data_IF_380386326207
#
_entry.id   IF_380386326207
#
_cell.length_a   1.000
_cell.length_b   1.000
_cell.length_c   1.000
_cell.angle_alpha   90.00
_cell.angle_beta   90.00
_cell.angle_gamma   90.00
#
_symmetry.space_group_name_H-M   'P 1'
#
loop_
_entity.id
_entity.type
_entity.pdbx_description
1 polymer ?
#
# COMPACT_ATOMS: atom_id res chain seq x y z
N UNK A 1 4.48 6.12 -9.58
CA UNK A 1 3.98 5.35 -8.18
C UNK A 1 4.69 6.07 -7.22
N UNK A 2 4.03 5.80 -5.67
CA UNK A 2 4.71 6.66 -4.88
C UNK A 2 5.36 5.47 -3.45
N UNK A 3 6.59 4.98 -3.28
CA UNK A 3 6.49 4.02 -2.65
C UNK A 3 6.64 4.12 -1.26
N UNK A 4 6.12 3.61 -0.30
CA UNK A 4 6.45 3.80 1.35
C UNK A 4 7.45 3.44 1.83
N UNK A 5 8.16 3.07 1.28
CA UNK A 5 9.74 2.75 2.12
C UNK A 5 10.97 2.45 0.94
N UNK A 6 11.90 2.38 1.51
CA UNK A 6 13.23 2.02 0.42
C UNK A 6 13.35 0.58 0.26
N UNK A 7 12.74 -0.36 0.57
CA UNK A 7 12.86 -1.44 1.03
C UNK A 7 12.35 -2.63 -0.38
N UNK A 8 12.17 -3.13 -0.84
CA UNK A 8 11.53 -3.75 -2.13
C UNK A 8 10.11 -4.09 -1.88
N UNK A 9 9.70 -3.25 -2.79
CA UNK A 9 7.80 -3.55 -2.72
C UNK A 9 7.30 -4.93 -2.77
N UNK A 10 6.23 -5.28 -2.28
CA UNK A 10 5.81 -6.74 -2.25
C UNK A 10 4.44 -6.19 -2.60
N UNK A 11 3.52 -5.26 -2.50
CA UNK A 11 2.21 -5.14 -2.75
C UNK A 11 2.40 -3.65 -3.23
N UNK A 12 1.36 -3.98 -4.40
CA UNK A 12 0.61 -2.43 -5.17
C UNK A 12 -0.86 -2.32 -4.21
N UNK A 13 -0.66 -1.38 -4.11
CA UNK A 13 -2.27 -0.62 -3.43
C UNK A 13 -2.72 0.12 -4.52
N UNK A 14 -3.80 0.46 -3.77
CA UNK A 14 -4.44 1.55 -4.09
C UNK A 14 -5.24 1.91 -3.15
N UNK A 15 -5.11 3.28 -2.17
CA UNK A 15 -5.38 3.55 -1.05
C UNK A 15 -6.51 4.82 -1.61
N UNK A 16 -7.43 4.56 -0.38
CA UNK A 16 -8.55 5.62 -1.02
C UNK A 16 -8.32 7.01 0.12
N UNK A 17 -7.58 8.22 -0.08
CA UNK A 17 -7.28 9.26 1.14
C UNK A 17 -8.13 10.06 0.72
N UNK A 18 -9.72 9.74 0.35
CA UNK A 18 -10.91 10.87 0.55
C UNK A 18 -11.31 11.45 -0.85
N UNK A 19 -10.32 12.04 -1.25
CA UNK A 19 -10.01 13.16 -2.78
C UNK A 19 -10.04 12.15 -3.51
N UNK A 20 -8.88 11.39 -3.89
CA UNK A 20 -8.29 10.65 -4.94
C UNK A 20 -8.30 9.16 -4.80
N UNK A 21 -8.17 8.63 -5.35
CA UNK A 21 -7.30 6.81 -5.34
C UNK A 21 -6.15 6.75 -5.37
N UNK A 22 -5.36 7.22 -4.55
CA UNK A 22 -3.59 7.18 -4.69
C UNK A 22 -3.25 5.65 -4.84
N UNK A 23 -2.22 5.43 -5.74
CA UNK A 23 -1.42 4.33 -6.15
C UNK A 23 0.05 3.87 -5.27
N UNK A 24 0.20 3.44 -4.10
CA UNK A 24 1.06 2.98 -3.40
C UNK A 24 1.91 1.60 -3.33
N UNK A 25 2.93 1.73 -3.49
CA UNK A 25 3.94 0.30 -3.51
C UNK A 25 4.59 0.07 -1.64
N UNK A 26 3.94 -0.85 -1.36
CA UNK A 26 4.74 -1.29 0.39
C UNK A 26 5.21 -2.63 0.43
N UNK A 27 6.26 -2.91 1.08
CA UNK A 27 7.34 -3.51 1.42
C UNK A 27 5.98 -4.11 2.38
N UNK A 28 6.45 -5.83 2.86
CA UNK A 28 6.05 -6.84 3.35
C UNK A 28 5.66 -5.83 5.20
N UNK A 29 6.83 -5.01 5.07
CA UNK A 29 6.44 -5.62 7.24
C UNK A 29 5.73 -4.48 7.12
N UNK A 30 5.56 -3.01 6.29
CA UNK A 30 4.87 -1.59 6.57
C UNK A 30 2.98 -2.70 5.92
N UNK A 31 3.31 -3.16 5.24
CA UNK A 31 1.96 -3.60 5.17
C UNK A 31 1.06 -4.64 6.02
N UNK A 32 1.72 -5.37 7.16
CA UNK A 32 1.63 -5.94 8.29
C UNK A 32 1.72 -5.00 9.89
N UNK A 33 2.43 -3.90 9.27
CA UNK A 33 2.69 -2.91 10.86
C UNK A 33 1.89 -2.30 11.13
N UNK A 34 0.50 -1.82 10.18
CA UNK A 34 -0.05 -1.13 10.71
C UNK A 34 -1.84 -1.73 9.84
N UNK A 35 -2.70 -2.39 10.84
CA UNK A 35 -3.89 -2.89 10.52
C UNK A 35 -5.18 -1.91 10.58
N UNK A 36 -4.84 -0.78 10.56
CA UNK A 36 -5.93 0.48 10.35
C UNK A 36 -5.65 0.51 8.79
N UNK A 37 -4.85 0.99 8.90
CA UNK A 37 -4.51 1.04 7.04
C UNK A 37 -4.80 0.32 5.94
N UNK A 38 -4.72 -1.13 6.16
CA UNK A 38 -5.51 -2.09 5.57
C UNK A 38 -6.61 -2.23 5.23
N UNK A 39 -7.31 -1.11 6.19
CA UNK A 39 -9.34 -0.98 6.33
C UNK A 39 -9.21 0.57 5.49
N UNK A 40 -8.12 0.71 5.07
CA UNK A 40 -8.60 1.84 3.70
C UNK A 40 -7.94 1.96 2.57
N UNK A 41 -7.63 0.05 2.05
CA UNK A 41 -7.21 -0.11 0.74
C UNK A 41 -8.16 -0.67 0.35
N UNK A 42 -8.54 -0.03 -0.77
CA UNK A 42 -9.85 -0.42 -1.63
C UNK A 42 -9.26 -1.64 -2.78
N UNK A 43 -7.79 -1.51 -2.93
CA UNK A 43 -7.19 -2.59 -3.99
C UNK A 43 -5.84 -3.22 -3.62
N UNK A 44 -5.45 -3.88 -3.78
CA UNK A 44 -3.96 -4.95 -3.37
C UNK A 44 -3.77 -5.89 -3.97
N UNK A 45 -2.82 -5.76 -4.87
CA UNK A 45 -1.76 -6.78 -5.91
C UNK A 45 -0.96 -6.80 -5.61
N UNK A 46 -0.46 -7.86 -5.13
CA UNK A 46 1.34 -8.80 -5.00
C UNK A 46 1.88 -8.47 -6.20
N UNK A 47 3.57 -7.96 -6.11
CA UNK A 47 3.45 -7.76 -7.50
C UNK A 47 5.71 -8.83 -7.60
N UNK A 48 5.77 -9.07 -6.16
CA UNK A 48 6.20 -10.68 -6.15
C UNK A 48 8.23 -9.74 -6.33
#
# INVERSE_FOLDING_TARGET
MKQCCDAKPKFQIKYDSGLEDSEWLLCESHYNSDPVFQKHIKTISEIE
#
